data_IF_702318449244
#
_entry.id   IF_702318449244
#
_cell.length_a   1.000
_cell.length_b   1.000
_cell.length_c   1.000
_cell.angle_alpha   90.00
_cell.angle_beta   90.00
_cell.angle_gamma   90.00
#
_symmetry.space_group_name_H-M   'P 1'
#
loop_
_entity.id
_entity.type
_entity.pdbx_description
1 polymer ?
#
# COMPACT_ATOMS: atom_id res chain seq x y z
N UNK A 1 -13.75 18.91 31.06
CA UNK A 1 -12.59 17.89 30.41
C UNK A 1 -13.60 17.45 29.27
N UNK A 2 -13.87 17.98 28.10
CA UNK A 2 -14.70 18.04 26.76
C UNK A 2 -14.97 16.40 26.53
N UNK A 3 -15.56 16.10 25.85
CA UNK A 3 -15.90 14.72 25.23
C UNK A 3 -14.80 14.71 23.99
N UNK A 4 -13.97 13.45 24.90
CA UNK A 4 -12.84 13.11 23.66
C UNK A 4 -13.63 11.86 22.90
N UNK A 5 -14.35 12.36 21.56
CA UNK A 5 -14.70 11.98 20.71
C UNK A 5 -13.86 10.50 20.30
N UNK A 6 -14.60 9.29 20.92
CA UNK A 6 -13.88 7.73 21.03
C UNK A 6 -14.14 7.45 19.45
N UNK A 7 -13.20 7.60 18.61
CA UNK A 7 -12.73 6.43 17.47
C UNK A 7 -14.16 5.78 17.27
N UNK A 8 -14.78 5.95 16.35
CA UNK A 8 -15.64 5.13 15.75
C UNK A 8 -15.26 3.42 15.08
N UNK A 9 -14.93 2.53 15.34
CA UNK A 9 -14.91 1.49 14.09
C UNK A 9 -14.78 1.79 13.08
N UNK A 10 -15.72 2.67 12.15
CA UNK A 10 -15.49 3.10 11.03
C UNK A 10 -14.38 4.03 10.96
N UNK A 11 -14.29 5.16 11.59
CA UNK A 11 -12.57 5.68 11.52
C UNK A 11 -11.67 4.97 11.65
N UNK A 12 -11.27 4.20 12.66
CA UNK A 12 -10.35 3.15 12.44
C UNK A 12 -9.97 2.35 11.14
N UNK A 13 -11.28 2.10 10.33
CA UNK A 13 -10.89 1.37 9.26
C UNK A 13 -10.33 2.57 8.43
N UNK A 14 -11.00 3.65 8.36
CA UNK A 14 -10.31 4.84 7.44
C UNK A 14 -8.91 5.23 7.16
N UNK A 15 -8.45 5.18 9.17
CA UNK A 15 -7.13 5.00 9.52
C UNK A 15 -6.42 4.46 9.06
N UNK A 16 -6.95 3.27 8.65
CA UNK A 16 -6.12 1.82 8.09
C UNK A 16 -5.62 1.98 6.87
N UNK A 17 -7.14 2.74 6.10
CA UNK A 17 -7.06 2.57 4.54
C UNK A 17 -6.06 3.41 4.19
N UNK A 18 -6.17 4.96 4.84
CA UNK A 18 -5.17 5.64 4.74
C UNK A 18 -4.11 5.38 5.03
N UNK A 19 -3.78 4.62 6.02
CA UNK A 19 -1.97 4.18 5.87
C UNK A 19 -1.52 3.56 4.66
N UNK A 20 -2.56 2.08 4.54
CA UNK A 20 -2.45 1.37 3.40
C UNK A 20 -1.89 2.34 2.19
N UNK A 21 -2.74 3.16 1.74
CA UNK A 21 -2.53 4.15 0.67
C UNK A 21 -0.86 4.84 0.41
N UNK A 22 -0.64 5.80 1.88
CA UNK A 22 0.78 5.83 1.60
C UNK A 22 1.65 4.80 1.59
N UNK A 23 1.75 3.36 2.65
CA UNK A 23 2.19 2.37 1.90
C UNK A 23 2.44 1.83 0.77
N UNK A 24 1.40 2.27 -0.27
CA UNK A 24 1.45 1.52 -1.50
C UNK A 24 2.15 2.70 -2.38
N UNK A 25 1.95 4.10 -2.25
CA UNK A 25 2.56 5.30 -2.99
C UNK A 25 4.00 4.75 -2.57
N UNK A 26 4.55 4.33 -1.54
CA UNK A 26 6.26 4.35 -0.92
C UNK A 26 6.84 2.65 -1.44
N UNK A 27 5.90 1.53 -1.86
CA UNK A 27 5.89 0.09 -2.79
C UNK A 27 6.31 0.65 -3.67
N UNK A 28 5.48 1.35 -4.57
CA UNK A 28 5.52 1.83 -6.24
C UNK A 28 7.46 2.77 -6.24
N UNK A 29 6.90 3.57 -5.23
CA UNK A 29 8.56 4.30 -5.48
C UNK A 29 9.87 3.26 -5.20
N UNK A 30 9.49 2.28 -4.79
CA UNK A 30 10.36 1.22 -4.44
C UNK A 30 11.05 0.60 -5.59
N UNK A 31 9.64 -0.02 -6.25
CA UNK A 31 10.16 -0.30 -7.72
C UNK A 31 10.82 -0.27 -8.60
N UNK A 32 10.39 1.21 -8.46
CA UNK A 32 10.89 2.30 -9.68
C UNK A 32 12.27 2.78 -9.39
N UNK A 33 12.83 2.94 -7.96
CA UNK A 33 13.82 3.09 -7.57
C UNK A 33 15.00 1.29 -7.78
N UNK A 34 14.87 0.40 -7.60
CA UNK A 34 15.05 -1.39 -7.68
C UNK A 34 15.29 -1.53 -9.68
N UNK A 35 14.53 -0.80 -10.66
CA UNK A 35 14.51 -1.01 -11.51
C UNK A 35 15.72 -0.37 -12.09
N UNK A 36 15.75 1.18 -11.55
CA UNK A 36 16.52 2.07 -12.43
C UNK A 36 18.03 1.86 -11.62
N UNK A 37 18.14 1.07 -10.56
CA UNK A 37 19.61 0.36 -9.41
C UNK A 37 19.72 -0.62 -10.89
N UNK A 38 18.83 -1.64 -10.65
CA UNK A 38 18.75 -2.37 -11.77
C UNK A 38 19.65 -2.75 -13.06
N UNK A 39 19.04 -1.23 -13.83
CA UNK A 39 18.99 -1.00 -15.26
C UNK A 39 20.76 -0.44 -15.12
N UNK A 40 21.37 0.70 -14.26
CA UNK A 40 22.48 1.13 -14.25
C UNK A 40 23.45 0.44 -13.58
N UNK A 41 23.61 -0.84 -12.89
CA UNK A 41 24.31 -1.67 -12.35
C UNK A 41 24.51 -2.57 -12.89
N UNK A 42 23.37 -3.11 -14.17
CA UNK A 42 23.07 -4.97 -14.40
C UNK A 42 24.63 -5.59 -14.42
N UNK A 43 25.07 -4.61 -15.25
CA UNK A 43 26.63 -5.81 -15.54
C UNK A 43 27.81 -5.39 -15.06
N UNK A 44 27.88 -4.91 -13.75
CA UNK A 44 28.69 -4.38 -12.54
C UNK A 44 28.24 -5.33 -11.64
N UNK A 45 26.75 -6.04 -11.09
CA UNK A 45 25.97 -6.41 -10.56
C UNK A 45 25.78 -8.03 -10.97
N UNK A 46 26.51 -8.34 -11.93
CA UNK A 46 26.41 -8.92 -13.06
C UNK A 46 27.71 -9.90 -13.08
N UNK A 47 28.55 -9.31 -12.73
CA UNK A 47 30.25 -9.50 -12.41
C UNK A 47 30.30 -10.14 -11.04
N UNK A 48 29.51 -9.04 -10.12
CA UNK A 48 29.63 -9.15 -8.67
C UNK A 48 28.59 -10.65 -7.78
N UNK A 49 28.22 -11.38 -9.24
CA UNK A 49 26.76 -12.35 -8.72
C UNK A 49 26.06 -11.89 -7.92
N UNK A 50 25.08 -10.47 -7.87
CA UNK A 50 24.16 -9.79 -7.34
C UNK A 50 23.12 -9.21 -7.82
N UNK A 51 22.77 -9.65 -9.46
CA UNK A 51 22.21 -9.06 -10.12
C UNK A 51 20.45 -9.84 -9.48
N UNK A 52 20.75 -11.35 -9.49
CA UNK A 52 19.88 -12.12 -9.13
C UNK A 52 19.10 -11.72 -7.09
N UNK A 53 20.00 -10.91 -6.46
CA UNK A 53 19.23 -10.25 -5.26
C UNK A 53 18.56 -9.31 -5.54
N UNK A 54 18.75 -7.96 -6.86
CA UNK A 54 18.27 -7.11 -7.23
C UNK A 54 16.57 -7.48 -7.84
N UNK A 55 16.75 -8.77 -8.69
CA UNK A 55 15.22 -9.60 -9.12
C UNK A 55 14.74 -9.79 -7.76
N UNK A 56 14.54 -10.34 -7.01
CA UNK A 56 14.17 -10.92 -5.79
C UNK A 56 13.17 -10.11 -5.05
N UNK A 57 14.51 -9.18 -5.13
CA UNK A 57 13.86 -7.82 -4.51
C UNK A 57 12.49 -7.42 -4.70
N UNK A 58 12.62 -6.54 -6.81
CA UNK A 58 11.79 -6.10 -7.34
C UNK A 58 10.44 -6.74 -7.41
N UNK A 59 10.79 -8.26 -7.69
CA UNK A 59 9.32 -9.45 -7.40
C UNK A 59 8.55 -9.07 -6.11
N UNK A 60 9.59 -9.11 -5.12
CA UNK A 60 8.65 -9.19 -3.51
C UNK A 60 8.04 -7.89 -3.40
N UNK A 61 8.73 -6.59 -4.07
CA UNK A 61 7.87 -5.45 -4.05
C UNK A 61 6.72 -5.64 -4.71
N UNK A 62 6.44 -5.97 -6.35
CA UNK A 62 5.91 -6.15 -6.86
C UNK A 62 4.48 -6.96 -6.25
N UNK A 63 5.28 -8.01 -5.56
CA UNK A 63 3.77 -8.80 -4.49
C UNK A 63 3.80 -7.92 -3.62
N UNK A 64 4.14 -7.41 -2.85
CA UNK A 64 3.76 -6.07 -1.67
C UNK A 64 2.49 -5.24 -2.50
N UNK A 65 3.44 -4.36 -3.67
CA UNK A 65 2.33 -3.59 -4.20
C UNK A 65 0.99 -3.84 -4.96
N UNK A 66 0.87 -5.32 -5.17
CA UNK A 66 -0.79 -5.64 -5.47
C UNK A 66 -1.31 -5.87 -4.26
N UNK A 67 -0.68 -7.09 -3.32
CA UNK A 67 -1.71 -7.38 -1.97
C UNK A 67 -1.83 -5.90 -1.05
N UNK A 68 -1.32 -4.57 -1.38
CA UNK A 68 -1.46 -3.59 -1.35
C UNK A 68 -2.96 -2.61 -1.45
N UNK A 69 -2.82 -3.36 -3.21
CA UNK A 69 -3.85 -2.33 -3.60
C UNK A 69 -5.26 -3.49 -3.67
N UNK A 70 -5.03 -4.38 -3.51
CA UNK A 70 -6.37 -5.88 -2.92
C UNK A 70 -6.74 -5.59 -1.77
N UNK A 71 -5.84 -5.41 -0.43
CA UNK A 71 -6.35 -5.00 0.97
C UNK A 71 -7.02 -3.34 0.78
N UNK A 72 -6.26 -2.38 0.32
CA UNK A 72 -7.31 -1.37 0.18
C UNK A 72 -8.67 -1.04 -0.44
N UNK A 73 -8.81 -1.88 -1.73
CA UNK A 73 -9.91 -2.41 -2.22
C UNK A 73 -10.99 -3.02 -0.71
N UNK A 74 -10.68 -4.06 -0.52
CA UNK A 74 -11.63 -4.66 0.32
C UNK A 74 -11.74 -3.79 1.34
N UNK A 75 -10.99 -2.91 1.97
CA UNK A 75 -11.23 -2.27 3.17
C UNK A 75 -12.27 -1.27 2.85
N UNK A 76 -11.66 -0.68 1.44
CA UNK A 76 -12.87 0.28 1.08
C UNK A 76 -14.09 -0.22 1.12
N UNK A 77 -14.38 -1.42 0.18
CA UNK A 77 -16.03 -1.57 0.50
C UNK A 77 -16.44 -1.92 1.82
N UNK A 78 -15.57 -2.32 2.70
CA UNK A 78 -16.22 -2.68 4.02
C UNK A 78 -16.74 -1.32 4.31
N UNK A 79 -15.97 -0.03 4.62
CA UNK A 79 -16.30 1.17 5.10
C UNK A 79 -17.04 1.28 4.21
N UNK A 80 -17.68 1.28 2.86
CA UNK A 80 -18.94 2.01 2.46
C UNK A 80 -19.84 1.24 2.84
N UNK A 81 -20.11 -0.28 3.23
CA UNK A 81 -21.21 -1.15 3.71
C UNK A 81 -21.27 -0.18 5.49
N UNK A 82 -20.36 0.39 5.80
CA UNK A 82 -20.35 1.16 7.53
C UNK A 82 -21.59 2.53 7.47
N UNK A 83 -21.25 2.69 6.06
CA UNK A 83 -21.88 4.13 6.18
C UNK A 83 -23.06 4.38 6.61
N UNK A 84 -23.73 4.82 7.18
CA UNK A 84 -24.93 5.15 7.08
C UNK A 84 -26.12 5.19 6.29
N UNK A 85 -27.11 4.44 5.95
CA UNK A 85 -28.31 5.02 4.92
C UNK A 85 -28.34 6.32 5.01
N UNK A 86 -28.18 7.12 3.77
CA UNK A 86 -29.07 8.46 3.75
C UNK A 86 -29.94 8.79 4.12
N UNK A 87 -30.45 9.58 5.26
CA UNK A 87 -32.09 9.63 5.72
C UNK A 87 -32.98 10.19 4.71
N UNK A 88 -33.61 8.86 4.20
CA UNK A 88 -34.66 9.63 2.59
C UNK A 88 -35.36 11.23 3.90
N UNK A 89 -35.28 12.04 3.11
CA UNK A 89 -35.76 13.09 3.20
C UNK A 89 -37.04 13.22 3.28
N UNK A 90 -37.91 13.36 4.48
CA UNK A 90 -39.65 13.11 4.93
C UNK A 90 -39.93 14.45 4.16
#
# INVERSE_FOLDING_TARGET
MSDEHAKTPADHVGDTVAQLKEMRHYSKNNVEALTAAWLLFDGELSKLKLADKIGDLMDRQGQLHEALENAITDLEEVLEKMKPEPEAEA
#
